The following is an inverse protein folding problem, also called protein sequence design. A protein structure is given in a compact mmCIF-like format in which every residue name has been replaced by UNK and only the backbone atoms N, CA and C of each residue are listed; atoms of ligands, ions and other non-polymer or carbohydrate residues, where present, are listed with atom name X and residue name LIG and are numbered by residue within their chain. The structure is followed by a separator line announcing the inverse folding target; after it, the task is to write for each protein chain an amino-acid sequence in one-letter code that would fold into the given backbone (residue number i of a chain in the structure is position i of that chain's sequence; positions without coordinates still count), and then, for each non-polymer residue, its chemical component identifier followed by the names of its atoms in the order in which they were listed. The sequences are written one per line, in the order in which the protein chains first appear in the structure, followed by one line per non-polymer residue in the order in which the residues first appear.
data_IF_265904472337
#
_entry.id   IF_265904472337
#
_cell.length_a   1.000
_cell.length_b   1.000
_cell.length_c   1.000
_cell.angle_alpha   90.00
_cell.angle_beta   90.00
_cell.angle_gamma   90.00
#
_symmetry.space_group_name_H-M   'P 1'
#
loop_
_entity.id
_entity.type
_entity.pdbx_description
1 polymer ?
#
# COMPACT_ATOMS: atom_id res chain seq x y z
N UNK A 1 14.97 49.64 -11.22
CA UNK A 1 15.99 48.93 -11.67
C UNK A 1 15.18 47.40 -12.12
N UNK A 2 14.68 47.38 -13.48
CA UNK A 2 13.96 45.24 -13.56
C UNK A 2 15.52 44.76 -14.07
N UNK A 3 16.17 44.38 -13.02
CA UNK A 3 16.99 43.04 -13.63
C UNK A 3 17.06 42.42 -14.59
N UNK A 4 17.74 42.19 -15.52
CA UNK A 4 17.22 41.50 -16.69
C UNK A 4 17.41 40.27 -16.84
N UNK A 5 16.14 39.73 -16.74
CA UNK A 5 15.59 38.18 -16.54
C UNK A 5 16.37 36.94 -17.38
N UNK A 6 16.21 37.63 -18.52
CA UNK A 6 16.49 36.28 -20.02
C UNK A 6 17.16 35.80 -19.99
N UNK A 7 18.71 35.82 -19.70
CA UNK A 7 19.86 35.02 -19.14
C UNK A 7 19.47 34.12 -18.50
N UNK A 8 19.09 34.73 -17.05
CA UNK A 8 18.83 33.06 -16.41
C UNK A 8 17.32 32.19 -17.18
N UNK A 9 16.19 32.87 -17.59
CA UNK A 9 15.34 31.75 -18.20
C UNK A 9 15.50 30.91 -18.70
N UNK A 10 16.93 31.39 -20.06
CA UNK A 10 17.52 30.80 -21.12
C UNK A 10 18.44 29.62 -20.38
N UNK A 11 18.98 30.19 -19.46
CA UNK A 11 19.64 29.39 -19.05
C UNK A 11 18.87 27.90 -18.15
N UNK A 12 17.96 28.20 -17.40
CA UNK A 12 17.31 27.58 -16.54
C UNK A 12 16.27 26.05 -17.99
N UNK A 13 16.04 27.12 -19.14
CA UNK A 13 15.33 26.37 -20.01
C UNK A 13 16.58 24.87 -20.74
N UNK A 14 17.68 25.47 -20.73
CA UNK A 14 18.75 24.75 -21.23
C UNK A 14 18.96 23.92 -20.08
N UNK A 15 19.04 23.61 -18.82
CA UNK A 15 19.06 22.60 -17.72
C UNK A 15 18.09 21.93 -17.79
N UNK A 16 17.02 22.06 -17.67
CA UNK A 16 15.67 21.42 -18.09
C UNK A 16 15.84 20.24 -18.91
N UNK A 17 16.23 21.08 -20.68
CA UNK A 17 16.60 19.80 -22.16
C UNK A 17 17.66 19.22 -21.39
N UNK A 18 18.47 19.42 -20.64
CA UNK A 18 20.27 18.66 -20.93
C UNK A 18 19.67 16.99 -20.02
N UNK A 19 18.83 17.75 -18.83
CA UNK A 19 17.56 17.05 -17.89
C UNK A 19 17.27 15.94 -18.42
N UNK A 20 16.46 16.31 -19.23
CA UNK A 20 15.54 15.57 -20.09
C UNK A 20 16.20 14.29 -21.04
N UNK A 21 17.03 15.12 -21.74
CA UNK A 21 18.02 14.36 -22.40
C UNK A 21 19.15 13.53 -21.72
N UNK A 22 19.40 13.73 -20.55
CA UNK A 22 20.37 12.86 -19.69
C UNK A 22 19.11 11.67 -19.09
N UNK A 23 18.00 12.22 -18.90
CA UNK A 23 17.01 10.69 -18.23
C UNK A 23 16.52 10.45 -19.43
N UNK A 24 16.55 10.68 -20.58
CA UNK A 24 16.19 10.02 -21.45
C UNK A 24 17.47 8.90 -22.56
N UNK A 25 18.95 9.30 -22.01
CA UNK A 25 20.06 8.88 -22.37
C UNK A 25 20.36 7.81 -20.95
N UNK A 26 19.76 7.81 -19.81
CA UNK A 26 19.73 6.89 -18.72
C UNK A 26 18.05 5.51 -18.99
N UNK A 27 17.45 6.27 -20.04
CA UNK A 27 16.67 4.84 -20.47
C UNK A 27 14.73 5.06 -19.33
N UNK A 28 15.21 6.53 -19.04
CA UNK A 28 13.88 7.04 -18.93
C UNK A 28 12.82 8.04 -19.97
N UNK A 29 11.98 7.27 -19.85
CA UNK A 29 10.92 8.38 -20.94
C UNK A 29 11.09 9.56 -20.48
N UNK A 30 11.31 10.62 -21.23
CA UNK A 30 11.34 12.35 -20.85
C UNK A 30 11.37 12.88 -21.85
N UNK A 31 11.04 14.08 -22.15
CA UNK A 31 11.04 14.97 -23.07
C UNK A 31 11.16 16.47 -22.94
N UNK A 32 12.26 17.14 -23.73
CA UNK A 32 12.44 18.67 -23.82
C UNK A 32 11.49 19.44 -23.10
N UNK A 33 9.95 19.38 -23.42
CA UNK A 33 8.96 20.00 -22.85
C UNK A 33 8.21 19.97 -21.93
N UNK A 34 8.88 18.98 -21.31
CA UNK A 34 8.34 18.43 -20.14
C UNK A 34 8.66 19.28 -18.85
N UNK A 35 7.67 19.79 -17.84
CA UNK A 35 7.96 20.54 -17.13
C UNK A 35 9.06 20.18 -15.74
N UNK A 36 9.89 20.84 -15.10
CA UNK A 36 10.82 20.19 -13.86
C UNK A 36 10.28 19.69 -13.06
N UNK A 37 8.90 20.02 -12.67
CA UNK A 37 8.01 19.12 -12.07
C UNK A 37 7.96 17.95 -12.11
N UNK A 38 7.86 17.38 -13.77
CA UNK A 38 7.46 16.10 -13.80
C UNK A 38 8.79 15.34 -14.20
N UNK A 39 10.13 16.10 -14.62
CA UNK A 39 11.44 15.43 -15.07
C UNK A 39 12.00 15.14 -13.74
N UNK A 40 12.20 15.90 -12.90
CA UNK A 40 12.75 15.69 -11.10
C UNK A 40 12.25 14.71 -10.24
N UNK A 41 11.06 13.88 -10.61
CA UNK A 41 10.42 12.71 -9.77
C UNK A 41 11.08 11.50 -10.96
N UNK A 42 11.46 11.76 -12.03
CA UNK A 42 12.19 11.32 -12.96
C UNK A 42 13.68 10.46 -12.35
N UNK A 43 14.28 11.47 -12.83
CA UNK A 43 15.81 11.33 -12.08
C UNK A 43 15.98 10.34 -10.57
N UNK A 44 14.82 10.20 -9.62
CA UNK A 44 14.56 9.86 -8.30
C UNK A 44 14.04 8.34 -8.64
N UNK A 45 13.94 8.02 -10.15
CA UNK A 45 13.29 6.70 -10.12
C UNK A 45 14.64 5.67 -11.08
N UNK A 46 16.32 6.90 -10.41
CA UNK A 46 17.38 6.06 -10.95
C UNK A 46 17.70 5.30 -9.85
N UNK A 47 17.68 4.07 -9.82
CA UNK A 47 18.24 3.00 -8.59
C UNK A 47 19.81 3.68 -8.40
N UNK A 48 19.80 3.80 -7.18
CA UNK A 48 21.45 3.50 -6.76
C UNK A 48 21.80 2.25 -6.71
N UNK A 49 22.29 1.71 -7.99
CA UNK A 49 23.14 0.39 -8.48
C UNK A 49 22.82 0.45 -10.50
N UNK A 50 22.68 -0.90 -10.95
CA UNK A 50 22.85 -0.86 -12.10
C UNK A 50 21.19 -0.73 -12.89
N UNK A 51 21.41 0.71 -13.28
CA UNK A 51 20.20 0.61 -13.32
C UNK A 51 19.33 0.81 -14.77
N UNK A 52 20.17 -0.78 -15.20
CA UNK A 52 19.57 -1.50 -16.32
C UNK A 52 18.72 -2.77 -15.74
N UNK A 53 18.65 -2.82 -14.39
CA UNK A 53 18.20 -3.68 -13.86
C UNK A 53 16.53 -3.44 -13.08
N UNK A 54 15.33 -4.15 -13.10
CA UNK A 54 14.48 -3.68 -12.78
C UNK A 54 14.18 -4.41 -10.84
N UNK A 55 13.88 -3.46 -10.18
CA UNK A 55 14.42 -3.76 -8.88
C UNK A 55 13.11 -3.63 -7.88
N UNK A 56 12.37 -4.95 -7.23
CA UNK A 56 11.36 -3.77 -6.19
C UNK A 56 11.63 -5.03 -5.19
N UNK A 57 12.07 -4.13 -3.95
CA UNK A 57 12.53 -4.82 -2.56
C UNK A 57 11.85 -4.63 -1.70
N UNK A 58 11.08 -5.18 -1.52
CA UNK A 58 10.07 -5.45 0.19
C UNK A 58 9.99 -6.42 0.88
N UNK A 59 9.52 -6.12 2.05
CA UNK A 59 9.23 -7.28 2.98
C UNK A 59 7.84 -6.65 3.62
N UNK A 60 6.76 -7.64 3.62
CA UNK A 60 5.67 -8.31 4.26
C UNK A 60 6.12 -8.05 6.14
N UNK A 61 5.24 -7.49 6.77
CA UNK A 61 5.30 -8.62 8.41
C UNK A 61 4.31 -9.39 8.27
N UNK A 62 4.59 -10.40 9.15
CA UNK A 62 3.71 -12.19 8.67
C UNK A 62 2.01 -11.69 9.30
N UNK A 63 1.96 -10.65 10.01
CA UNK A 63 0.63 -10.79 11.18
C UNK A 63 0.03 -9.85 10.62
N UNK A 64 -1.04 -9.35 10.22
CA UNK A 64 -1.65 -8.48 10.66
C UNK A 64 -2.83 -7.89 11.82
N UNK A 65 -2.18 -6.76 12.11
CA UNK A 65 -2.73 -6.11 13.35
C UNK A 65 -4.29 -5.72 13.26
N UNK A 66 -5.05 -6.73 13.04
CA UNK A 66 -7.03 -6.58 13.60
C UNK A 66 -6.92 -6.64 14.85
N UNK A 67 -7.05 -5.18 15.32
CA UNK A 67 -7.52 -5.35 16.90
C UNK A 67 -8.00 -6.36 17.42
N UNK A 68 -7.18 -7.23 18.65
CA UNK A 68 -7.42 -8.38 19.52
C UNK A 68 -8.15 -9.37 18.65
N UNK A 69 -7.55 -9.63 17.11
CA UNK A 69 -8.56 -10.44 16.46
C UNK A 69 -9.75 -10.36 16.01
N UNK A 70 -10.52 -9.11 16.10
CA UNK A 70 -12.10 -8.68 16.26
C UNK A 70 -11.74 -7.62 15.57
N UNK A 71 -13.22 -7.66 14.27
CA UNK A 71 -13.33 -6.93 13.08
C UNK A 71 -14.81 -6.30 13.09
N UNK A 72 -15.30 -5.54 13.41
CA UNK A 72 -16.09 -4.58 14.00
C UNK A 72 -17.18 -3.78 12.93
N UNK A 73 -18.09 -3.50 12.55
CA UNK A 73 -19.18 -2.95 11.68
C UNK A 73 -18.31 -1.46 12.04
N UNK A 74 -17.84 -0.69 10.70
CA UNK A 74 -17.66 0.68 10.38
C UNK A 74 -15.92 0.77 10.77
N UNK A 75 -15.17 -0.54 11.00
CA UNK A 75 -13.53 -0.42 11.98
C UNK A 75 -13.09 -0.23 10.31
N UNK A 76 -12.05 0.34 10.26
CA UNK A 76 -11.18 0.30 9.21
C UNK A 76 -9.79 -0.44 9.58
N UNK A 77 -8.88 -1.11 9.34
CA UNK A 77 -7.46 -1.38 9.49
C UNK A 77 -6.64 -0.87 8.79
N UNK A 78 -5.49 0.16 8.93
CA UNK A 78 -4.50 0.81 7.90
C UNK A 78 -3.31 -0.11 7.57
N UNK A 79 -3.37 -0.12 6.53
CA UNK A 79 -2.02 -0.90 5.88
C UNK A 79 -0.36 -0.40 5.65
N UNK A 80 -0.52 0.69 6.70
CA UNK A 80 0.48 1.47 6.98
C UNK A 80 1.44 0.74 8.37
N UNK A 81 2.91 0.99 7.44
CA UNK A 81 3.91 -0.02 7.78
C UNK A 81 3.71 -1.57 8.01
N UNK A 82 2.57 -2.09 7.00
CA UNK A 82 2.99 -3.66 7.14
C UNK A 82 3.53 -3.85 6.22
N UNK A 83 4.00 -3.10 4.93
CA UNK A 83 4.91 -3.22 3.47
C UNK A 83 5.85 -2.49 3.57
N UNK A 84 7.34 -2.88 3.98
CA UNK A 84 8.43 -2.12 3.84
C UNK A 84 9.41 -1.78 2.83
N UNK A 85 9.29 -1.03 1.54
CA UNK A 85 10.16 -0.90 0.18
C UNK A 85 11.86 -0.58 0.46
N UNK A 86 12.20 -1.15 0.54
CA UNK A 86 13.99 -1.04 0.57
C UNK A 86 14.60 -0.64 -0.61
N UNK A 87 13.73 -0.84 -1.72
CA UNK A 87 14.54 -0.54 -2.77
C UNK A 87 13.41 -0.74 -4.18
N UNK A 88 13.49 0.46 -5.41
CA UNK A 88 12.25 0.12 -6.33
C UNK A 88 13.24 0.81 -7.38
N UNK A 89 12.89 0.37 -8.56
CA UNK A 89 13.76 0.78 -9.35
C UNK A 89 12.68 0.31 -10.79
N UNK A 90 12.51 1.11 -11.88
CA UNK A 90 11.73 0.95 -13.24
C UNK A 90 10.71 -0.23 -12.88
N UNK A 91 10.05 0.28 -12.17
CA UNK A 91 8.59 -0.18 -11.62
C UNK A 91 7.52 0.53 -12.05
N UNK A 92 6.41 0.30 -13.18
CA UNK A 92 5.55 0.67 -13.71
C UNK A 92 3.84 0.94 -12.71
N UNK A 93 3.87 -0.28 -11.98
CA UNK A 93 2.93 -0.31 -10.88
C UNK A 93 3.19 -1.27 -10.06
N UNK A 94 2.19 -1.10 -8.66
CA UNK A 94 2.18 -1.82 -7.32
C UNK A 94 0.99 -2.78 -7.35
N UNK A 95 0.80 -4.07 -6.95
CA UNK A 95 -0.55 -4.68 -6.58
C UNK A 95 -0.26 -5.41 -5.51
N UNK A 96 -1.56 -4.84 -4.90
CA UNK A 96 -2.01 -5.52 -3.82
C UNK A 96 -2.94 -7.11 -3.48
N UNK A 97 -2.79 -7.85 -3.50
CA UNK A 97 -4.00 -8.99 -3.48
C UNK A 97 -4.27 -9.76 -2.18
N UNK A 98 -5.09 -9.72 -1.82
CA UNK A 98 -6.08 -10.62 -0.77
C UNK A 98 -7.05 -11.55 -1.05
N UNK A 99 -6.30 -12.48 -0.76
CA UNK A 99 -6.91 -13.88 -1.13
C UNK A 99 -7.03 -15.21 0.12
N UNK A 100 -8.29 -15.71 0.14
CA UNK A 100 -8.63 -16.48 1.71
C UNK A 100 -10.38 -16.49 1.22
N UNK A 101 -10.99 -17.06 2.49
CA UNK A 101 -12.00 -16.78 3.15
C UNK A 101 -12.39 -15.70 3.41
N UNK A 102 -13.46 -15.15 3.49
CA UNK A 102 -14.06 -13.79 3.63
C UNK A 102 -13.56 -12.76 2.64
N UNK A 103 -11.93 -12.90 2.10
CA UNK A 103 -11.81 -11.82 1.45
C UNK A 103 -12.22 -11.21 0.53
N UNK A 104 -13.02 -11.89 -0.41
CA UNK A 104 -13.94 -11.19 -1.19
C UNK A 104 -15.34 -10.34 -0.68
N UNK A 105 -15.66 -10.28 0.70
CA UNK A 105 -16.24 -9.44 1.45
C UNK A 105 -15.67 -8.14 1.79
N UNK A 106 -14.22 -8.16 1.73
CA UNK A 106 -13.55 -7.05 2.24
C UNK A 106 -13.97 -5.67 1.47
N UNK A 107 -13.66 -4.36 1.38
CA UNK A 107 -13.91 -3.51 1.05
C UNK A 107 -12.52 -2.41 1.12
N UNK A 108 -11.79 -2.30 -0.05
CA UNK A 108 -10.15 -2.04 -0.26
C UNK A 108 -10.38 -0.27 -0.16
N UNK A 109 -9.97 0.77 0.32
CA UNK A 109 -10.20 2.01 0.09
C UNK A 109 -8.87 2.80 -0.16
N UNK A 110 -8.66 2.95 -1.27
CA UNK A 110 -6.95 3.20 -1.83
C UNK A 110 -7.06 4.45 -3.03
N UNK A 111 -6.35 5.25 -2.36
CA UNK A 111 -6.43 6.30 -3.42
C UNK A 111 -5.68 6.46 -4.33
N UNK A 112 -6.08 6.77 -5.49
CA UNK A 112 -5.56 6.49 -6.94
C UNK A 112 -5.32 4.86 -7.18
N UNK A 113 -5.99 3.89 -6.31
CA UNK A 113 -5.31 2.57 -6.86
C UNK A 113 -7.08 2.26 -7.90
N UNK A 114 -6.86 0.99 -8.75
CA UNK A 114 -7.98 0.29 -9.06
C UNK A 114 -8.06 -0.62 -8.29
N UNK A 115 -9.40 -0.90 -7.75
CA UNK A 115 -9.80 -2.03 -7.16
C UNK A 115 -10.67 -3.10 -7.65
N UNK A 116 -10.44 -4.39 -7.73
CA UNK A 116 -11.27 -5.42 -8.59
C UNK A 116 -11.54 -6.54 -7.39
N UNK A 117 -12.70 -6.76 -7.57
CA UNK A 117 -13.61 -8.22 -6.29
C UNK A 117 -13.69 -9.07 -7.42
N UNK A 118 -12.64 -10.29 -7.04
CA UNK A 118 -13.30 -11.67 -7.97
C UNK A 118 -12.91 -12.94 -7.29
N UNK A 119 -13.63 -13.15 -6.40
CA UNK A 119 -12.97 -14.51 -4.98
C UNK A 119 -11.28 -14.06 -4.26
N UNK A 120 -11.77 -12.50 -4.24
CA UNK A 120 -11.22 -12.24 -3.46
C UNK A 120 -10.59 -10.77 -3.78
N UNK A 121 -9.54 -9.81 -3.30
CA UNK A 121 -9.41 -8.29 -3.49
C UNK A 121 -7.98 -8.44 -4.39
N UNK A 122 -8.11 -7.80 -5.38
CA UNK A 122 -6.79 -7.15 -6.35
C UNK A 122 -7.09 -5.81 -6.57
N UNK A 123 -6.29 -4.88 -5.88
CA UNK A 123 -5.93 -3.12 -6.13
C UNK A 123 -4.34 -3.13 -7.16
N UNK A 124 -4.33 -2.46 -7.33
CA UNK A 124 -3.49 -1.93 -9.14
C UNK A 124 -3.09 -0.34 -8.55
N UNK A 125 -2.65 -0.26 -8.39
CA UNK A 125 -1.64 0.67 -8.38
C UNK A 125 -0.55 1.49 -9.44
N UNK A 126 -1.01 2.83 -9.68
CA UNK A 126 -0.23 2.63 -11.60
C UNK A 126 -0.56 4.24 -11.82
N UNK A 127 0.51 5.19 -11.51
CA UNK A 127 0.52 6.70 -11.57
C UNK A 127 0.96 6.73 -13.30
N UNK A 128 0.66 8.07 -13.64
CA UNK A 128 1.12 8.53 -14.79
C UNK A 128 2.61 8.92 -14.82
N UNK A 129 3.45 7.84 -15.22
CA UNK A 129 4.32 8.00 -14.95
C UNK A 129 5.38 6.84 -14.39
N UNK A 130 6.29 6.41 -14.07
CA UNK A 130 7.35 5.57 -13.51
C UNK A 130 7.34 6.06 -11.56
N UNK A 131 7.55 5.01 -10.66
CA UNK A 131 7.24 5.40 -9.20
C UNK A 131 8.65 5.36 -8.94
N UNK A 132 8.45 6.35 -7.85
CA UNK A 132 9.78 6.26 -6.46
C UNK A 132 9.77 5.47 -5.69
N UNK A 133 10.72 5.10 -4.73
CA UNK A 133 10.56 4.60 -3.54
C UNK A 133 9.49 4.88 -2.46
N UNK A 134 9.38 6.19 -2.45
CA UNK A 134 8.91 6.51 -1.81
C UNK A 134 7.28 6.83 -1.82
N UNK A 135 6.86 7.29 -3.11
CA UNK A 135 5.84 7.13 -3.98
C UNK A 135 4.86 5.68 -3.59
N UNK A 136 5.83 5.04 -3.59
CA UNK A 136 5.16 3.18 -3.85
C UNK A 136 5.25 3.26 -2.21
N UNK A 137 5.81 3.32 -1.65
CA UNK A 137 5.76 3.23 -0.02
C UNK A 137 4.50 4.39 0.52
N UNK A 138 4.40 5.37 0.18
CA UNK A 138 3.26 6.17 0.35
C UNK A 138 1.68 6.07 -0.14
N UNK A 139 1.63 5.15 -1.41
CA UNK A 139 0.68 4.42 -1.82
C UNK A 139 0.61 3.46 -1.15
N UNK A 140 1.19 2.56 -0.70
CA UNK A 140 1.07 1.30 -0.09
C UNK A 140 0.32 1.42 1.54
N UNK A 141 1.04 2.64 2.43
CA UNK A 141 0.33 3.38 3.78
C UNK A 141 -0.66 3.92 3.24
N UNK A 142 -1.41 4.26 2.12
CA UNK A 142 -3.00 4.88 2.00
C UNK A 142 -3.63 3.95 2.00
N UNK A 143 -3.40 2.76 2.15
CA UNK A 143 -4.39 1.55 1.93
C UNK A 143 -5.31 1.37 3.12
N UNK A 144 -6.92 1.23 3.33
CA UNK A 144 -7.31 1.14 4.47
C UNK A 144 -8.18 0.18 4.16
N UNK A 145 -8.45 -1.21 5.30
CA UNK A 145 -9.16 -2.31 4.89
C UNK A 145 -9.93 -2.09 5.19
N UNK A 146 -11.45 -2.38 5.09
CA UNK A 146 -13.06 -2.28 5.51
C UNK A 146 -13.57 -3.95 5.88
N UNK A 147 -13.84 -3.76 6.87
CA UNK A 147 -15.02 -5.01 7.03
C UNK A 147 -16.46 -4.99 6.55
N UNK A 148 -17.36 -6.20 5.95
CA UNK A 148 -18.34 -6.16 6.28
C UNK A 148 -19.22 -5.63 7.69
N UNK A 149 -18.84 -6.19 8.47
CA UNK A 149 -19.15 -6.29 10.37
C UNK A 149 -20.13 -7.64 9.95
N UNK A 150 -19.75 -8.63 8.79
CA UNK A 150 -20.67 -9.64 9.06
C UNK A 150 -19.88 -11.10 9.14
N UNK A 151 -19.09 -11.14 8.48
CA UNK A 151 -18.07 -12.15 7.97
C UNK A 151 -16.44 -12.43 8.55
N UNK A 152 -16.43 -12.90 9.17
CA UNK A 152 -15.20 -13.44 9.64
C UNK A 152 -14.05 -13.82 8.49
N UNK A 153 -12.94 -13.39 8.32
CA UNK A 153 -11.87 -13.37 7.58
C UNK A 153 -10.59 -14.74 7.91
N UNK A 154 -10.28 -15.16 6.59
CA UNK A 154 -8.74 -16.16 6.96
C UNK A 154 -8.41 -15.85 5.59
N UNK A 155 -7.56 -14.51 5.81
CA UNK A 155 -6.65 -14.40 3.99
C UNK A 155 -5.42 -13.87 4.78
N UNK A 156 -4.76 -13.95 2.96
CA UNK A 156 -3.34 -13.47 3.08
C UNK A 156 -3.18 -12.49 2.02
N UNK A 157 -2.70 -11.13 2.20
CA UNK A 157 -2.15 -10.09 2.01
C UNK A 157 -1.04 -10.36 1.06
N UNK A 158 -0.76 -10.50 -0.19
CA UNK A 158 0.74 -10.13 -0.84
C UNK A 158 0.65 -9.16 -1.65
N UNK A 159 2.24 -8.80 -2.02
CA UNK A 159 2.40 -7.61 -2.40
C UNK A 159 3.34 -7.57 -3.89
N UNK A 160 3.25 -7.04 -4.91
CA UNK A 160 4.04 -7.35 -5.65
C UNK A 160 4.01 -6.27 -6.97
N UNK A 161 5.22 -5.92 -7.36
CA UNK A 161 5.27 -4.68 -8.52
C UNK A 161 5.03 -5.41 -9.92
N UNK A 162 4.67 -4.34 -10.36
CA UNK A 162 4.95 -5.11 -12.53
C UNK A 162 6.55 -3.89 -12.77
N UNK A 163 7.29 -4.52 -13.22
CA UNK A 163 8.03 -3.47 -13.71
C UNK A 163 7.91 -3.23 -15.40
N UNK A 164 8.61 -2.35 -15.98
CA UNK A 164 8.41 -1.90 -17.00
C UNK A 164 8.26 -2.71 -18.68
N UNK A 165 9.34 -4.20 -18.01
CA UNK A 165 9.20 -4.93 -19.31
C UNK A 165 7.69 -6.02 -18.89
N UNK A 166 7.31 -5.94 -17.47
CA UNK A 166 5.77 -6.83 -17.37
C UNK A 166 6.58 -7.63 -16.62
N UNK A 167 7.79 -7.57 -16.05
CA UNK A 167 8.05 -8.30 -14.77
C UNK A 167 7.19 -8.45 -13.71
N UNK A 168 6.81 -9.34 -13.00
CA UNK A 168 6.17 -9.48 -11.87
C UNK A 168 7.27 -9.81 -10.70
N UNK A 169 7.45 -9.00 -10.02
CA UNK A 169 8.30 -9.33 -8.35
C UNK A 169 7.72 -8.72 -7.36
N UNK A 170 7.78 -9.72 -6.62
CA UNK A 170 7.05 -10.31 -4.96
C UNK A 170 7.99 -9.55 -4.13
N UNK A 171 7.02 -8.59 -3.38
CA UNK A 171 7.56 -8.54 -2.28
C UNK A 171 8.19 -10.00 -1.43
N UNK A 172 8.85 -10.25 -0.33
CA UNK A 172 9.30 -10.97 0.33
C UNK A 172 8.39 -11.32 2.01
N UNK A 173 7.64 -12.73 1.65
CA UNK A 173 6.82 -12.32 2.66
C UNK A 173 5.48 -12.81 2.50
N UNK A 174 4.34 -13.05 3.37
CA UNK A 174 3.24 -12.51 3.25
C UNK A 174 2.68 -11.84 4.67
N UNK A 175 1.23 -11.14 4.37
CA UNK A 175 0.39 -11.21 5.61
C UNK A 175 -0.59 -12.31 5.85
N UNK A 176 -0.53 -12.47 6.64
CA UNK A 176 -1.67 -13.14 7.42
C UNK A 176 -3.16 -12.14 7.51
N UNK A 177 -4.06 -12.15 7.34
CA UNK A 177 -5.14 -11.61 7.69
C UNK A 177 -6.30 -12.22 8.02
N UNK A 178 -6.15 -12.15 9.70
CA UNK A 178 -7.24 -13.16 10.35
C UNK A 178 -8.16 -12.33 11.32
N UNK A 179 -9.13 -12.43 11.07
CA UNK A 179 -10.36 -11.51 12.13
C UNK A 179 -11.65 -12.66 12.04
N UNK A 180 -12.29 -12.33 13.13
CA UNK A 180 -13.90 -12.62 13.61
C UNK A 180 -14.71 -11.87 13.63
N UNK A 181 -15.72 -12.04 13.35
CA UNK A 181 -16.97 -10.88 13.40
C UNK A 181 -18.10 -11.04 15.00
N UNK A 182 -17.33 -11.83 15.55
CA UNK A 182 -17.70 -11.68 16.98
C UNK A 182 -16.43 -12.23 18.03
N UNK A 183 -17.23 -11.70 19.44
CA UNK A 183 -16.39 -12.56 20.22
C UNK A 183 -16.05 -14.05 20.64
N UNK A 184 -15.36 -14.29 20.34
CA UNK A 184 -15.55 -15.78 20.28
C UNK A 184 -14.50 -16.54 21.82
N UNK A 185 -15.00 -17.63 22.27
CA UNK A 185 -13.95 -17.86 23.02
C UNK A 185 -12.54 -17.98 23.21
N UNK A 186 -12.32 -18.10 22.09
CA UNK A 186 -10.93 -17.92 21.65
C UNK A 186 -10.23 -16.82 21.70
N UNK A 187 -11.31 -15.52 21.52
CA UNK A 187 -11.29 -14.26 21.89
C UNK A 187 -11.24 -13.88 23.08
N UNK A 188 -12.18 -14.15 23.31
CA UNK A 188 -12.28 -14.08 25.14
C UNK A 188 -11.12 -14.49 25.75
N UNK A 189 -10.60 -15.64 25.63
CA UNK A 189 -9.29 -15.94 26.35
C UNK A 189 -8.05 -15.36 25.75
N UNK A 190 -7.77 -14.75 24.64
CA UNK A 190 -6.55 -13.85 24.29
C UNK A 190 -6.60 -13.06 24.95
N UNK A 191 -7.76 -12.18 25.72
CA UNK A 191 -8.42 -11.26 26.17
C UNK A 191 -7.99 -11.16 27.83
N UNK A 192 -7.89 -12.43 28.27
CA UNK A 192 -7.87 -13.11 29.68
C UNK A 192 -9.10 -12.93 30.41
N UNK A 193 -10.55 -12.51 29.27
CA UNK A 193 -11.48 -12.67 30.38
C UNK A 193 -11.62 -13.98 31.18
N UNK A 194 -12.61 -13.73 32.28
CA UNK A 194 -12.88 -15.19 33.19
C UNK A 194 -14.36 -14.94 32.71
N UNK A 195 -14.57 -16.49 33.50
CA UNK A 195 -16.36 -16.62 33.39
C UNK A 195 -16.81 -15.56 34.30
N UNK A 196 -16.55 -15.24 35.42
CA UNK A 196 -17.00 -14.39 36.91
C UNK A 196 -17.10 -12.73 35.79
N UNK A 197 -16.18 -12.58 34.69
CA UNK A 197 -16.38 -11.27 34.36
C UNK A 197 -17.18 -11.18 33.07
N UNK A 198 -18.24 -12.10 32.97
CA UNK A 198 -18.96 -12.42 31.79
C UNK A 198 -20.46 -12.72 32.75
N UNK A 199 -20.34 -13.00 33.89
CA UNK A 199 -21.62 -13.00 34.66
C UNK A 199 -22.42 -11.96 34.34
N UNK A 200 -24.01 -12.20 34.52
CA UNK A 200 -24.63 -11.11 34.57
C UNK A 200 -24.86 -9.48 33.00
N UNK A 201 -23.86 -10.35 32.21
CA UNK A 201 -24.39 -9.52 30.96
C UNK A 201 -24.99 -10.17 30.30
N UNK A 202 -25.59 -9.64 29.03
CA UNK A 202 -26.27 -10.37 27.81
C UNK A 202 -25.72 -10.93 26.61
N UNK A 203 -25.96 -12.01 26.22
CA UNK A 203 -25.91 -12.49 24.96
C UNK A 203 -24.88 -11.27 23.94
N UNK A 204 -25.80 -10.41 23.46
CA UNK A 204 -25.18 -8.98 22.83
C UNK A 204 -23.91 -8.59 23.50
N UNK A 205 -24.12 -8.33 25.06
CA UNK A 205 -23.26 -7.63 25.55
C UNK A 205 -21.65 -8.37 25.18
N UNK A 206 -22.02 -10.08 25.32
CA UNK A 206 -21.26 -10.75 25.52
C UNK A 206 -19.93 -10.60 23.79
N UNK A 207 -21.11 -10.99 22.96
CA UNK A 207 -20.18 -10.87 21.58
C UNK A 207 -19.80 -9.44 20.76
N UNK A 208 -19.95 -8.49 22.04
CA UNK A 208 -19.10 -7.47 21.74
C UNK A 208 -17.93 -6.81 23.21
N UNK A 209 -17.63 -7.76 23.69
CA UNK A 209 -16.86 -7.59 25.05
C UNK A 209 -15.48 -7.21 24.93
N UNK A 210 -14.55 -7.22 23.67
CA UNK A 210 -13.69 -7.46 22.70
C UNK A 210 -12.85 -6.21 22.68
N UNK A 211 -13.17 -4.71 22.76
CA UNK A 211 -12.71 -3.70 22.90
C UNK A 211 -13.01 -2.82 23.68
N UNK A 212 -11.65 -2.71 24.19
CA UNK A 212 -11.19 -1.11 24.91
C UNK A 212 -11.43 -0.01 24.26
N UNK A 213 -13.09 0.73 24.58
CA UNK A 213 -13.01 2.33 23.71
C UNK A 213 -14.26 1.99 23.22
N UNK A 214 -14.90 0.82 22.92
CA UNK A 214 -16.45 1.08 21.72
C UNK A 214 -16.98 1.54 23.18
N UNK A 215 -16.92 2.45 23.65
CA UNK A 215 -18.25 3.53 23.93
C UNK A 215 -18.85 4.19 22.64
#
# INVERSE_FOLDING_TARGET
MSTNLTPYVSLLCRLREELAENLARMGVSATADEPLQTLIPKVLRIAQGDTSLQVFRAALTPEFDVSYGFFGVGEVAEFAGMCSITALCRIRALRMEITGEGAATLTVEAPGWTVQKNGGVTAVYQPAGGMSRFDGQNALDSIRIHGNGETSVTATIRVSAVGEEGLTLSATGSTALVFKYGATWDVLEAMGYTWGGLDGKTWYEIEHIGKPGAG
#
